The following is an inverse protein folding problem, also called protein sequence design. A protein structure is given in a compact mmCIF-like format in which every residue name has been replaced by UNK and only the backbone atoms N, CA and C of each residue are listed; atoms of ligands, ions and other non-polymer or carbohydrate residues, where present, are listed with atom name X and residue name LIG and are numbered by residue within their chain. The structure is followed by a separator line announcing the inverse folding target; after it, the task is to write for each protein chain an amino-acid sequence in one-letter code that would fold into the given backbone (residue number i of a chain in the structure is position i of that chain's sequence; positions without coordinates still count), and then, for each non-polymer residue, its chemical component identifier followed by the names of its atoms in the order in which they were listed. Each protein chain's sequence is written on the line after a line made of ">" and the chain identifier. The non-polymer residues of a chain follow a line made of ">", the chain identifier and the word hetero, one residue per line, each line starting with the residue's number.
data_IF_485804716048
#
_entry.id   IF_485804716048
#
_cell.length_a   1.000
_cell.length_b   1.000
_cell.length_c   1.000
_cell.angle_alpha   90.00
_cell.angle_beta   90.00
_cell.angle_gamma   90.00
#
_symmetry.space_group_name_H-M   'P 1'
#
loop_
_entity.id
_entity.type
_entity.pdbx_description
1 polymer ?
#
# COMPACT_ATOMS: atom_id res chain seq x y z
N UNK A 1 -10.57 -8.17 -36.50
CA UNK A 1 -9.57 -8.63 -35.87
C UNK A 1 -9.68 -10.48 -35.58
N UNK A 2 -8.57 -10.92 -36.07
CA UNK A 2 -8.73 -12.33 -35.93
C UNK A 2 -8.74 -12.68 -34.42
N UNK A 3 -10.05 -13.68 -34.11
CA UNK A 3 -9.91 -14.21 -32.72
C UNK A 3 -9.54 -15.49 -33.14
N UNK A 4 -8.26 -15.83 -32.28
CA UNK A 4 -7.76 -16.93 -31.90
C UNK A 4 -8.43 -17.59 -31.16
N UNK A 5 -7.84 -19.09 -31.11
CA UNK A 5 -8.82 -20.01 -30.74
C UNK A 5 -7.40 -20.41 -29.24
N UNK A 6 -7.87 -21.05 -28.11
CA UNK A 6 -7.22 -20.88 -27.43
C UNK A 6 -6.45 -22.19 -27.91
N UNK A 7 -6.47 -22.95 -28.21
CA UNK A 7 -5.06 -24.31 -28.79
C UNK A 7 -4.44 -23.23 -29.70
N UNK A 8 -4.48 -22.29 -30.41
CA UNK A 8 -3.50 -21.50 -31.32
C UNK A 8 -2.53 -20.44 -30.32
N UNK A 9 -3.37 -19.71 -29.08
CA UNK A 9 -2.76 -19.17 -28.44
C UNK A 9 -1.54 -20.16 -27.42
N UNK A 10 -1.67 -21.39 -27.16
CA UNK A 10 -0.87 -21.91 -26.45
C UNK A 10 0.20 -22.60 -27.21
N UNK A 11 0.35 -23.07 -28.45
CA UNK A 11 0.88 -23.25 -29.43
C UNK A 11 2.03 -22.18 -29.79
N UNK A 12 1.41 -20.73 -30.07
CA UNK A 12 2.08 -19.60 -30.03
C UNK A 12 2.83 -19.28 -29.01
N UNK A 13 2.52 -19.39 -28.13
CA UNK A 13 3.40 -19.35 -26.59
C UNK A 13 4.29 -20.15 -26.39
N UNK A 14 4.35 -21.68 -26.73
CA UNK A 14 4.99 -22.45 -26.56
C UNK A 14 6.44 -22.28 -27.65
N UNK A 15 6.06 -21.78 -29.01
CA UNK A 15 6.93 -21.61 -29.97
C UNK A 15 7.76 -20.30 -29.27
N UNK A 16 7.21 -19.39 -28.84
CA UNK A 16 7.86 -18.21 -28.28
C UNK A 16 8.81 -18.89 -26.77
N UNK A 17 8.41 -19.30 -26.19
CA UNK A 17 9.25 -20.14 -24.98
C UNK A 17 10.55 -21.08 -26.11
N UNK A 18 10.53 -21.67 -26.51
CA UNK A 18 11.42 -22.50 -27.63
C UNK A 18 12.62 -21.90 -28.11
N UNK A 19 11.82 -20.15 -28.61
CA UNK A 19 12.88 -19.28 -29.35
C UNK A 19 13.57 -18.89 -28.12
N UNK A 20 12.83 -18.35 -26.76
CA UNK A 20 13.73 -17.82 -26.23
C UNK A 20 14.88 -18.63 -25.49
N UNK A 21 14.26 -20.11 -25.18
CA UNK A 21 15.46 -20.68 -24.70
C UNK A 21 16.63 -21.36 -25.57
N UNK A 22 16.41 -21.10 -26.42
CA UNK A 22 17.40 -21.61 -27.66
C UNK A 22 18.11 -19.61 -27.87
N UNK A 23 17.97 -18.77 -28.00
CA UNK A 23 18.32 -17.52 -27.68
C UNK A 23 19.59 -17.83 -26.19
N UNK A 24 19.22 -18.12 -25.44
CA UNK A 24 19.76 -18.30 -24.36
C UNK A 24 20.64 -19.88 -23.92
N UNK A 25 20.76 -20.38 -24.52
CA UNK A 25 21.01 -21.54 -24.63
C UNK A 25 21.35 -22.48 -23.62
N UNK A 26 19.71 -22.58 -23.61
CA UNK A 26 19.33 -23.65 -22.43
C UNK A 26 18.78 -24.71 -23.19
N UNK A 27 18.64 -25.78 -22.64
CA UNK A 27 18.27 -27.04 -23.00
C UNK A 27 16.90 -27.37 -22.59
N UNK A 28 16.04 -27.83 -23.40
CA UNK A 28 14.84 -28.19 -23.14
C UNK A 28 14.29 -29.78 -23.42
N UNK A 29 13.13 -30.34 -22.46
CA UNK A 29 12.06 -31.19 -22.01
C UNK A 29 11.97 -31.83 -23.83
N UNK A 30 11.17 -32.88 -23.84
CA UNK A 30 10.51 -33.64 -25.17
C UNK A 30 9.08 -32.23 -25.24
N UNK A 31 8.74 -32.72 -26.54
CA UNK A 31 7.37 -32.65 -26.51
C UNK A 31 6.46 -33.24 -25.79
N UNK A 32 6.89 -34.47 -25.39
CA UNK A 32 6.46 -35.33 -24.74
C UNK A 32 6.48 -35.13 -23.21
N UNK A 33 7.19 -34.60 -22.94
CA UNK A 33 7.90 -34.43 -21.71
C UNK A 33 8.38 -32.79 -21.21
N UNK A 34 7.49 -31.47 -21.39
CA UNK A 34 7.77 -30.41 -21.35
C UNK A 34 7.60 -30.15 -19.82
N UNK A 35 9.43 -29.35 -19.60
CA UNK A 35 9.85 -28.90 -18.37
C UNK A 35 9.64 -27.32 -17.76
N UNK A 36 8.60 -27.09 -18.63
CA UNK A 36 8.74 -25.35 -18.27
C UNK A 36 8.03 -25.32 -17.17
N UNK A 37 8.89 -24.03 -16.87
CA UNK A 37 9.15 -23.64 -14.74
C UNK A 37 8.64 -22.42 -15.15
N UNK A 38 8.22 -21.87 -14.12
CA UNK A 38 7.24 -20.24 -13.42
C UNK A 38 7.80 -20.03 -12.38
N UNK A 39 7.82 -19.18 -12.34
CA UNK A 39 7.93 -18.64 -10.90
C UNK A 39 6.62 -17.01 -10.63
N UNK A 40 5.81 -17.25 -9.60
CA UNK A 40 4.91 -17.06 -9.21
C UNK A 40 5.46 -15.92 -7.91
N UNK A 41 5.07 -14.67 -8.01
CA UNK A 41 5.16 -13.28 -6.74
C UNK A 41 3.89 -12.95 -6.46
N UNK A 42 3.50 -13.03 -4.75
CA UNK A 42 2.46 -12.66 -4.59
C UNK A 42 2.13 -11.12 -4.59
N UNK A 43 1.07 -11.39 -4.48
CA UNK A 43 0.81 -9.73 -3.98
C UNK A 43 0.98 -9.19 -2.67
N UNK A 44 0.39 -7.59 -2.01
CA UNK A 44 0.58 -7.38 -1.11
C UNK A 44 1.32 -6.03 -0.46
N UNK A 45 1.37 -5.29 -1.81
CA UNK A 45 2.09 -3.70 -1.65
C UNK A 45 3.46 -3.85 -1.46
N UNK A 46 4.26 -2.88 -0.95
CA UNK A 46 5.59 -2.51 -0.82
C UNK A 46 6.07 -3.40 -0.22
N UNK A 47 5.57 -4.31 0.82
CA UNK A 47 6.33 -5.42 1.42
C UNK A 47 6.37 -6.42 1.10
N UNK A 48 5.54 -6.53 -0.14
CA UNK A 48 5.76 -8.26 -0.67
C UNK A 48 6.65 -8.07 -1.87
N UNK A 49 6.74 -6.69 -2.56
CA UNK A 49 7.47 -6.54 -3.36
C UNK A 49 8.99 -6.32 -2.96
N UNK A 50 9.80 -5.91 -1.70
CA UNK A 50 10.83 -5.96 -0.82
C UNK A 50 10.98 -7.80 -0.49
N UNK A 51 10.18 -8.52 0.10
CA UNK A 51 10.43 -9.82 -0.28
C UNK A 51 10.59 -10.66 -1.13
N UNK A 52 9.62 -10.71 -2.57
CA UNK A 52 10.01 -10.81 -3.48
C UNK A 52 11.41 -10.40 -4.48
N UNK A 53 11.57 -9.29 -3.98
CA UNK A 53 12.79 -8.79 -4.51
C UNK A 53 14.40 -9.20 -4.01
N UNK A 54 14.44 -9.81 -2.87
CA UNK A 54 15.15 -10.99 -1.81
C UNK A 54 15.31 -12.08 -2.88
N UNK A 55 13.61 -12.55 -2.76
CA UNK A 55 13.69 -13.83 -3.46
C UNK A 55 14.48 -14.62 -5.04
N UNK A 56 14.42 -13.54 -5.77
CA UNK A 56 14.53 -13.15 -7.04
C UNK A 56 16.09 -12.61 -6.94
N UNK A 57 16.57 -11.60 -6.56
CA UNK A 57 17.72 -11.84 -6.18
C UNK A 57 19.01 -13.25 -5.95
N UNK A 58 18.20 -13.80 -5.12
CA UNK A 58 18.55 -14.87 -4.45
C UNK A 58 18.77 -15.71 -5.72
N UNK A 59 17.26 -16.11 -6.47
CA UNK A 59 17.61 -17.17 -7.32
C UNK A 59 18.27 -16.53 -8.63
N UNK A 60 18.46 -14.91 -9.07
CA UNK A 60 19.48 -15.01 -9.98
C UNK A 60 20.85 -15.28 -9.64
N UNK A 61 21.13 -15.10 -8.12
CA UNK A 61 22.89 -15.77 -7.85
C UNK A 61 22.80 -17.71 -8.50
N UNK A 62 22.13 -17.98 -8.33
CA UNK A 62 21.98 -19.03 -8.62
C UNK A 62 21.62 -19.36 -10.23
N UNK A 63 21.36 -18.31 -10.93
CA UNK A 63 21.23 -19.03 -12.15
C UNK A 63 19.84 -19.70 -12.22
N UNK A 64 18.82 -19.55 -11.13
CA UNK A 64 17.41 -20.00 -11.65
C UNK A 64 16.19 -19.03 -12.23
N UNK A 65 16.70 -17.90 -11.89
CA UNK A 65 15.82 -16.71 -12.64
C UNK A 65 15.85 -16.87 -14.12
N UNK A 66 17.09 -17.10 -14.51
CA UNK A 66 16.87 -17.40 -16.31
C UNK A 66 16.74 -18.36 -16.58
N UNK A 67 16.34 -19.35 -15.71
CA UNK A 67 15.86 -20.55 -16.33
C UNK A 67 14.62 -20.75 -15.93
N UNK A 68 13.68 -19.38 -15.40
CA UNK A 68 12.09 -19.65 -15.47
C UNK A 68 11.45 -19.20 -16.63
N UNK A 69 11.03 -19.89 -17.62
CA UNK A 69 9.89 -19.58 -18.61
C UNK A 69 8.80 -18.44 -18.20
N UNK A 70 8.85 -18.74 -17.57
CA UNK A 70 7.07 -17.84 -16.53
C UNK A 70 7.89 -17.05 -15.49
N UNK A 71 7.30 -15.54 -16.02
CA UNK A 71 7.15 -14.99 -14.28
C UNK A 71 5.80 -14.05 -14.06
N UNK A 72 5.03 -14.87 -13.32
CA UNK A 72 3.50 -14.43 -13.03
C UNK A 72 3.83 -13.50 -11.49
N UNK A 73 3.03 -12.40 -11.68
CA UNK A 73 2.60 -11.60 -10.65
C UNK A 73 0.98 -11.23 -10.24
N UNK A 74 1.12 -10.78 -9.26
CA UNK A 74 0.00 -10.06 -8.58
C UNK A 74 0.18 -8.74 -8.30
N UNK A 75 -0.93 -7.63 -7.99
CA UNK A 75 -0.34 -6.15 -7.11
C UNK A 75 0.92 -5.63 -7.10
N UNK A 76 1.51 -6.22 -5.55
CA UNK A 76 2.78 -6.07 -5.30
C UNK A 76 4.10 -6.95 -5.79
N UNK A 77 3.68 -7.81 -6.11
CA UNK A 77 4.89 -8.72 -7.26
C UNK A 77 5.28 -7.51 -8.44
N UNK A 78 4.00 -7.33 -9.07
CA UNK A 78 4.25 -6.57 -10.08
C UNK A 78 5.31 -5.65 -10.14
N UNK A 79 5.52 -4.82 -8.96
CA UNK A 79 6.78 -3.70 -9.14
C UNK A 79 8.39 -4.88 -9.01
N UNK A 80 8.50 -5.48 -8.81
CA UNK A 80 9.62 -6.57 -8.86
C UNK A 80 9.26 -7.23 -10.09
N UNK A 81 8.71 -7.69 -11.06
CA UNK A 81 8.48 -8.01 -12.17
C UNK A 81 9.18 -6.67 -13.07
N UNK A 82 8.28 -5.62 -12.98
CA UNK A 82 8.05 -4.29 -14.18
C UNK A 82 9.46 -4.26 -14.07
N UNK A 83 10.36 -4.28 -12.74
CA UNK A 83 12.24 -3.79 -12.28
C UNK A 83 12.89 -5.32 -13.26
N UNK A 84 12.84 -6.16 -13.28
CA UNK A 84 13.14 -7.22 -14.28
C UNK A 84 13.13 -7.07 -15.26
N UNK A 85 11.85 -7.34 -16.17
CA UNK A 85 11.84 -6.86 -17.31
C UNK A 85 11.96 -5.72 -17.94
N UNK A 86 12.13 -4.49 -17.18
CA UNK A 86 12.45 -3.20 -17.63
C UNK A 86 14.02 -3.83 -17.82
N UNK A 87 15.39 -4.01 -16.36
CA UNK A 87 16.73 -4.18 -16.52
C UNK A 87 16.38 -4.93 -17.71
N UNK A 88 16.19 -6.47 -17.68
CA UNK A 88 16.69 -7.40 -19.24
C UNK A 88 16.69 -6.98 -20.55
N UNK A 89 15.24 -6.07 -20.63
CA UNK A 89 15.28 -5.43 -22.00
C UNK A 89 16.05 -4.23 -22.28
N UNK A 90 16.39 -3.70 -21.32
CA UNK A 90 18.30 -2.15 -21.50
C UNK A 90 19.42 -3.03 -21.40
N UNK A 91 19.60 -4.01 -20.62
CA UNK A 91 20.61 -4.42 -20.93
C UNK A 91 21.36 -5.90 -21.49
N UNK A 92 19.85 -6.41 -21.62
CA UNK A 92 19.67 -8.02 -22.30
C UNK A 92 20.78 -9.07 -21.36
N UNK A 93 20.92 -8.99 -20.65
CA UNK A 93 22.11 -9.33 -18.92
C UNK A 93 21.19 -9.53 -17.21
N UNK A 94 21.36 -11.10 -17.40
CA UNK A 94 21.21 -11.42 -15.68
C UNK A 94 21.94 -11.13 -14.66
N UNK A 95 22.98 -10.53 -15.05
CA UNK A 95 24.18 -10.16 -14.62
C UNK A 95 23.87 -8.87 -13.69
N UNK A 96 23.27 -8.14 -14.38
CA UNK A 96 23.02 -6.59 -14.53
C UNK A 96 21.80 -6.68 -13.45
N UNK A 97 21.17 -7.41 -13.53
CA UNK A 97 19.98 -7.56 -12.38
C UNK A 97 20.59 -7.75 -10.77
N UNK A 98 20.17 -6.63 -9.74
CA UNK A 98 20.24 -7.05 -8.34
C UNK A 98 21.58 -6.65 -8.56
N UNK A 99 22.73 -5.15 -9.02
CA UNK A 99 23.69 -4.60 -8.76
C UNK A 99 23.87 -3.93 -7.71
N UNK A 100 24.71 -3.54 -6.96
CA UNK A 100 24.73 -2.72 -5.70
C UNK A 100 24.37 -1.62 -5.72
N UNK A 101 23.84 -1.09 -7.35
CA UNK A 101 24.10 0.27 -7.41
C UNK A 101 22.55 0.50 -7.35
N UNK A 102 21.97 -0.47 -8.47
CA UNK A 102 20.09 -1.18 -8.20
C UNK A 102 19.38 -1.28 -7.36
N UNK A 103 20.41 -1.98 -6.31
CA UNK A 103 19.72 -2.44 -4.87
C UNK A 103 19.43 -0.75 -4.06
N UNK A 104 20.24 -0.02 -3.71
CA UNK A 104 20.82 0.25 -3.37
C UNK A 104 19.82 2.19 -3.49
N UNK A 105 19.56 2.74 -4.94
CA UNK A 105 18.31 3.21 -5.99
C UNK A 105 16.92 2.27 -5.24
N UNK A 106 16.38 1.28 -5.33
CA UNK A 106 15.77 1.07 -4.67
C UNK A 106 15.01 1.06 -3.24
N UNK A 107 16.63 0.75 -2.61
CA UNK A 107 16.22 1.46 -1.39
C UNK A 107 16.12 2.78 -1.58
N UNK A 108 16.81 3.48 -1.48
CA UNK A 108 16.59 5.04 -1.45
C UNK A 108 15.46 5.50 -2.18
N UNK A 109 14.90 5.47 -3.11
CA UNK A 109 13.34 5.32 -3.36
C UNK A 109 12.29 4.51 -3.02
N UNK A 110 12.15 3.86 -2.47
CA UNK A 110 11.17 2.56 -2.02
C UNK A 110 10.10 3.47 -0.94
N UNK A 111 10.00 5.04 -0.77
CA UNK A 111 8.82 5.49 -0.02
C UNK A 111 8.05 6.35 -0.78
N UNK A 112 6.69 6.12 -0.50
CA UNK A 112 5.39 6.05 -1.14
C UNK A 112 4.81 7.74 -0.51
N UNK A 113 4.86 7.27 0.68
CA UNK A 113 4.35 8.33 1.70
C UNK A 113 4.61 10.08 1.51
N UNK A 114 6.28 9.89 1.93
CA UNK A 114 7.06 11.12 1.78
C UNK A 114 8.37 11.15 0.69
N UNK A 115 8.33 10.70 -0.61
CA UNK A 115 9.04 10.87 -1.43
C UNK A 115 10.35 11.44 -1.64
N UNK A 116 11.91 11.37 -1.70
CA UNK A 116 12.48 12.60 -0.93
C UNK A 116 13.31 12.15 -0.05
N UNK A 117 14.50 12.37 -0.21
CA UNK A 117 16.10 12.36 0.95
C UNK A 117 16.70 13.49 1.43
N UNK A 118 16.94 13.32 2.92
CA UNK A 118 17.63 15.00 3.36
C UNK A 118 16.69 15.54 4.01
N UNK A 119 17.08 16.93 4.32
CA UNK A 119 16.01 18.16 5.55
C UNK A 119 14.76 17.92 4.61
N UNK A 120 14.72 17.45 3.86
CA UNK A 120 13.17 18.29 2.54
C UNK A 120 12.28 17.14 3.09
N UNK A 121 12.33 16.04 3.42
CA UNK A 121 11.95 14.79 3.70
C UNK A 121 11.39 14.77 5.03
N UNK A 122 12.09 15.18 5.74
CA UNK A 122 12.05 15.84 7.10
C UNK A 122 11.01 16.63 7.42
N UNK A 123 11.09 18.06 6.85
CA UNK A 123 9.84 19.00 6.86
C UNK A 123 8.68 18.33 6.31
N UNK A 124 8.45 17.81 5.12
CA UNK A 124 7.24 17.19 4.16
C UNK A 124 6.58 15.97 5.39
N UNK A 125 7.15 15.16 6.17
CA UNK A 125 7.04 14.14 7.02
C UNK A 125 6.31 14.86 8.19
N UNK A 126 7.13 16.08 8.53
CA UNK A 126 6.48 16.76 9.92
C UNK A 126 5.28 17.37 9.45
N UNK A 127 5.08 17.79 7.81
CA UNK A 127 4.14 18.95 7.51
C UNK A 127 2.57 17.82 7.74
N UNK A 128 2.89 16.39 7.00
CA UNK A 128 2.05 15.52 7.07
C UNK A 128 1.58 15.28 8.64
N UNK A 129 2.53 15.03 9.08
CA UNK A 129 2.05 14.63 10.72
C UNK A 129 1.40 15.63 11.46
N UNK A 130 1.59 16.90 11.36
CA UNK A 130 0.91 17.83 11.46
C UNK A 130 -0.50 17.87 11.29
N UNK A 131 -0.53 17.91 9.46
CA UNK A 131 -1.72 18.15 9.06
C UNK A 131 -2.79 17.01 9.46
N UNK A 132 -2.07 15.63 9.75
CA UNK A 132 -3.01 14.64 10.60
C UNK A 132 -3.65 15.22 11.96
N UNK A 133 -2.70 15.32 12.89
CA UNK A 133 -3.08 15.74 14.06
C UNK A 133 -4.25 16.78 13.66
N UNK A 134 -4.08 17.92 12.56
CA UNK A 134 -5.19 18.57 12.97
C UNK A 134 -6.27 18.30 12.10
N UNK A 135 -6.44 17.37 11.42
CA UNK A 135 -7.63 16.70 10.61
C UNK A 135 -8.15 15.69 11.81
N UNK A 136 -7.31 15.08 12.57
CA UNK A 136 -7.99 14.70 13.64
C UNK A 136 -8.68 15.13 14.83
N UNK A 137 -7.97 16.26 15.11
CA UNK A 137 -8.74 17.13 15.97
C UNK A 137 -10.07 17.62 15.54
N UNK A 138 -10.51 18.40 14.26
CA UNK A 138 -11.18 19.24 13.72
C UNK A 138 -12.36 17.80 13.03
N UNK A 139 -12.24 16.09 13.12
CA UNK A 139 -12.91 15.20 13.40
C UNK A 139 -13.80 15.20 14.26
N UNK A 140 -13.28 16.09 15.56
CA UNK A 140 -13.73 15.31 17.10
C UNK A 140 -14.74 16.81 17.58
N UNK A 141 -14.46 17.74 16.45
CA UNK A 141 -15.49 18.68 16.55
C UNK A 141 -17.41 18.37 16.31
N UNK A 142 -17.39 17.25 15.44
CA UNK A 142 -18.63 16.82 14.81
C UNK A 142 -19.33 16.46 16.19
N UNK A 143 -18.43 14.60 16.74
CA UNK A 143 -18.76 14.21 17.90
C UNK A 143 -19.30 15.21 19.17
N UNK A 144 -18.53 16.03 19.38
CA UNK A 144 -18.42 16.58 20.53
C UNK A 144 -19.65 17.34 20.58
N UNK A 145 -20.14 18.31 19.56
CA UNK A 145 -21.44 18.96 19.08
C UNK A 145 -22.69 18.06 19.39
N UNK A 146 -22.53 16.73 18.75
CA UNK A 146 -23.50 15.84 19.30
C UNK A 146 -24.06 15.53 20.55
N UNK A 147 -22.79 15.46 21.12
CA UNK A 147 -22.71 14.80 22.56
C UNK A 147 -23.38 15.88 23.30
N UNK A 148 -22.76 17.22 23.10
CA UNK A 148 -23.42 18.26 24.01
C UNK A 148 -24.75 18.33 23.74
N UNK A 149 -25.48 18.23 22.11
CA UNK A 149 -27.11 18.51 22.01
C UNK A 149 -27.34 16.98 22.88
N UNK A 150 -26.85 16.28 22.86
CA UNK A 150 -27.57 14.90 23.94
C UNK A 150 -27.92 15.37 25.19
N UNK A 151 -26.54 15.79 25.55
CA UNK A 151 -26.19 16.01 26.98
C UNK A 151 -27.29 16.88 27.27
N UNK A 152 -27.52 18.07 26.64
CA UNK A 152 -28.47 18.82 26.54
C UNK A 152 -29.81 18.26 26.48
N UNK A 153 -30.17 18.19 25.61
CA UNK A 153 -31.58 16.97 25.26
C UNK A 153 -31.54 16.68 26.52
N UNK A 154 -30.76 15.52 27.43
CA UNK A 154 -31.09 14.84 28.74
C UNK A 154 -31.17 16.39 29.84
N UNK A 155 -30.80 16.56 30.30
CA UNK A 155 -30.86 17.90 31.08
C UNK A 155 -32.51 18.15 30.92
N UNK A 156 -32.82 18.96 29.61
CA UNK A 156 -34.21 19.29 29.44
C UNK A 156 -35.38 18.30 30.01
N UNK A 157 -34.99 16.78 29.46
CA UNK A 157 -35.96 15.62 29.90
C UNK A 157 -35.81 15.36 31.96
N UNK A 158 -34.50 15.36 32.11
CA UNK A 158 -34.34 15.40 33.73
C UNK A 158 -34.90 16.53 34.63
N UNK A 159 -35.05 17.49 33.77
CA UNK A 159 -35.65 18.64 34.96
C UNK A 159 -36.94 18.56 34.79
N UNK A 160 -37.90 17.84 33.41
CA UNK A 160 -39.23 17.99 33.21
C UNK A 160 -39.88 16.87 34.11
N UNK A 161 -38.89 15.99 34.25
CA UNK A 161 -39.22 14.80 34.92
C UNK A 161 -39.40 14.56 36.87
N UNK A 162 -38.19 15.74 37.32
CA UNK A 162 -37.74 15.75 38.63
C UNK A 162 -36.73 14.98 38.73
N UNK A 163 -35.14 15.45 38.39
CA UNK A 163 -34.18 14.61 38.74
C UNK A 163 -33.80 13.82 39.62
N UNK A 164 -34.13 12.30 40.08
CA UNK A 164 -33.44 11.88 41.49
C UNK A 164 -32.45 11.71 41.78
N UNK A 165 -31.11 12.26 41.00
CA UNK A 165 -29.64 12.86 40.90
C UNK A 165 -29.18 13.97 41.13
N UNK A 166 -30.27 14.81 41.36
CA UNK A 166 -29.66 16.34 41.50
C UNK A 166 -29.07 16.69 43.24
N UNK A 167 -28.89 15.85 43.95
CA UNK A 167 -28.96 15.56 45.31
C UNK A 167 -26.91 15.99 45.24
N UNK A 168 -26.14 15.30 44.15
CA UNK A 168 -24.91 14.91 44.19
C UNK A 168 -23.87 15.56 42.78
N UNK A 169 -23.31 16.91 42.83
CA UNK A 169 -22.36 17.44 42.36
C UNK A 169 -22.09 18.56 42.03
N UNK A 170 -21.52 19.79 42.38
CA UNK A 170 -20.95 21.16 42.11
C UNK A 170 -20.53 21.24 40.50
N UNK A 171 -20.36 20.34 40.06
CA UNK A 171 -20.03 20.49 39.23
C UNK A 171 -21.09 20.78 37.65
N UNK A 172 -22.27 20.20 37.89
CA UNK A 172 -23.81 20.40 37.26
C UNK A 172 -23.86 22.11 37.21
N UNK A 173 -23.40 22.87 38.52
CA UNK A 173 -24.11 24.36 38.80
C UNK A 173 -23.67 25.03 38.10
N UNK A 174 -21.81 24.58 38.05
CA UNK A 174 -20.86 25.69 37.05
C UNK A 174 -20.99 25.51 35.75
N UNK A 175 -21.70 24.09 34.77
CA UNK A 175 -21.95 24.17 33.75
C UNK A 175 -23.05 25.17 33.48
N UNK A 176 -24.05 24.93 33.84
CA UNK A 176 -25.07 25.68 33.44
C UNK A 176 -25.32 27.25 33.68
N UNK A 177 -24.01 27.91 33.93
CA UNK A 177 -23.72 29.25 33.83
C UNK A 177 -23.13 29.71 32.94
N UNK A 178 -21.91 29.07 32.78
CA UNK A 178 -21.81 29.17 31.21
C UNK A 178 -22.41 29.40 30.10
N UNK A 179 -23.12 27.90 30.04
CA UNK A 179 -24.51 27.95 29.13
C UNK A 179 -25.16 28.90 28.74
N UNK A 180 -25.71 29.52 30.30
CA UNK A 180 -26.54 30.87 30.05
C UNK A 180 -25.94 32.23 29.41
N UNK A 181 -24.47 32.20 29.60
CA UNK A 181 -23.44 33.26 29.34
C UNK A 181 -23.20 33.08 27.51
N UNK A 182 -23.05 31.45 27.37
CA UNK A 182 -22.60 31.71 25.40
C UNK A 182 -24.20 31.98 24.59
N UNK A 183 -25.64 30.97 25.71
CA UNK A 183 -26.56 31.77 24.95
C UNK A 183 -27.31 33.57 25.18
N UNK A 184 -26.36 34.10 26.10
CA UNK A 184 -27.13 35.43 26.05
C UNK A 184 -26.14 36.22 24.90
N UNK A 185 -24.80 35.79 25.06
CA UNK A 185 -23.95 36.04 23.81
C UNK A 185 -24.25 36.31 22.36
N UNK A 186 -24.83 35.02 22.21
CA UNK A 186 -25.71 35.15 21.02
C UNK A 186 -26.53 35.63 20.11
N UNK A 187 -27.56 36.00 21.03
CA UNK A 187 -28.57 36.94 20.95
C UNK A 187 -28.63 38.38 20.68
N UNK A 188 -27.45 38.87 21.14
CA UNK A 188 -26.91 40.84 20.72
C UNK A 188 -25.95 40.83 19.94
#
# INVERSE_FOLDING_TARGET
>A
MSTYTYREVIEKEQEQLKLRREKLQQEHGTDEQPDWFGIALSGGGIRSATINLGFLKTLNKFGILQKADYLSTVSGGGYTHSYVQATIKEHGDFDRLFTKEHIDAMRQHGEYLTPGQGLWKTLNTLLLAVAFVVSWLMSLISPAIVAGIIYYIYTIIVGFTGNPVAETSGLAMDIEWWSLLIAGGLIL
#
